data_IF_036634954409
#
_entry.id   IF_036634954409
#
_cell.length_a   1.000
_cell.length_b   1.000
_cell.length_c   1.000
_cell.angle_alpha   90.00
_cell.angle_beta   90.00
_cell.angle_gamma   90.00
#
_symmetry.space_group_name_H-M   'P 1'
#
loop_
_entity.id
_entity.type
_entity.pdbx_description
1 polymer ?
#
# COMPACT_ATOMS: atom_id res chain seq x y z
N UNK A 1 5.13 -43.95 -32.85
CA UNK A 1 3.81 -43.36 -33.44
C UNK A 1 3.61 -43.04 -31.63
N UNK A 2 3.50 -41.96 -31.26
CA UNK A 2 3.42 -41.79 -29.73
C UNK A 2 1.41 -41.67 -29.17
N UNK A 3 0.97 -42.51 -28.14
CA UNK A 3 -0.35 -42.65 -28.26
C UNK A 3 -0.65 -40.75 -28.05
N UNK A 4 -2.19 -40.88 -28.46
CA UNK A 4 -2.85 -39.23 -28.70
C UNK A 4 -2.73 -38.84 -27.30
N UNK A 5 -3.12 -39.96 -26.03
CA UNK A 5 -2.75 -39.74 -24.55
C UNK A 5 -1.20 -38.76 -24.20
N UNK A 6 -0.52 -39.50 -24.85
CA UNK A 6 0.77 -39.02 -24.49
C UNK A 6 0.96 -37.70 -25.03
N UNK A 7 0.34 -37.42 -26.20
CA UNK A 7 0.36 -36.28 -26.33
C UNK A 7 -0.02 -34.85 -25.95
N UNK A 8 -1.32 -35.15 -25.38
CA UNK A 8 -2.19 -34.54 -24.28
C UNK A 8 -1.40 -34.18 -23.32
N UNK A 9 -0.83 -35.47 -22.20
CA UNK A 9 0.11 -35.36 -21.01
C UNK A 9 1.46 -33.94 -21.44
N UNK A 10 1.44 -34.45 -22.57
CA UNK A 10 2.80 -33.45 -23.21
C UNK A 10 2.26 -32.08 -22.98
N UNK A 11 1.19 -31.61 -24.00
CA UNK A 11 0.97 -30.81 -23.74
C UNK A 11 0.10 -29.60 -22.84
N UNK A 12 -0.17 -30.00 -21.84
CA UNK A 12 -0.68 -30.01 -20.39
C UNK A 12 0.91 -29.58 -19.47
N UNK A 13 1.56 -30.70 -20.02
CA UNK A 13 3.30 -30.64 -19.09
C UNK A 13 3.83 -29.11 -19.14
N UNK A 14 3.74 -28.77 -20.77
CA UNK A 14 4.44 -27.95 -21.38
C UNK A 14 4.00 -26.58 -20.86
N UNK A 15 2.41 -26.54 -20.76
CA UNK A 15 1.82 -25.14 -20.58
C UNK A 15 1.94 -25.29 -19.12
N UNK A 16 2.38 -26.05 -17.87
CA UNK A 16 3.15 -26.15 -16.64
C UNK A 16 4.13 -25.38 -16.37
N UNK A 17 5.27 -25.93 -17.07
CA UNK A 17 6.19 -25.90 -17.45
C UNK A 17 7.24 -24.40 -17.93
N UNK A 18 5.63 -23.86 -18.52
CA UNK A 18 6.22 -22.24 -19.36
C UNK A 18 5.87 -21.72 -18.13
N UNK A 19 6.64 -20.67 -17.85
CA UNK A 19 6.24 -19.16 -17.17
C UNK A 19 5.66 -18.65 -17.94
N UNK A 20 3.90 -18.12 -17.42
CA UNK A 20 3.46 -17.59 -18.39
C UNK A 20 3.76 -16.16 -18.32
N UNK A 21 2.67 -15.67 -19.13
CA UNK A 21 2.95 -14.43 -20.28
C UNK A 21 3.71 -13.72 -18.95
N UNK A 22 4.86 -12.62 -18.46
CA UNK A 22 5.08 -12.17 -17.48
C UNK A 22 4.25 -11.04 -17.40
N UNK A 23 3.64 -10.80 -16.02
CA UNK A 23 2.77 -10.07 -15.56
C UNK A 23 2.98 -8.45 -16.11
N UNK A 24 2.11 -8.07 -16.97
CA UNK A 24 1.79 -6.99 -17.96
C UNK A 24 1.14 -5.79 -17.01
N UNK A 25 2.15 -5.33 -16.61
CA UNK A 25 1.83 -3.98 -15.71
C UNK A 25 2.92 -3.19 -15.41
N UNK A 26 3.14 -2.37 -14.99
CA UNK A 26 3.99 -1.27 -14.20
C UNK A 26 4.88 -2.06 -12.94
N UNK A 27 6.46 -2.63 -13.89
CA UNK A 27 7.46 -3.00 -12.40
C UNK A 27 8.13 -1.69 -11.78
N UNK A 28 7.55 -1.50 -10.60
CA UNK A 28 9.49 -0.86 -9.64
C UNK A 28 10.25 -1.45 -9.68
N UNK A 29 11.43 -0.89 -9.96
CA UNK A 29 12.65 -1.73 -9.28
C UNK A 29 12.51 -1.20 -7.45
N UNK A 30 13.41 -1.99 -7.06
CA UNK A 30 13.70 -2.22 -5.17
C UNK A 30 13.26 -0.42 -5.17
N UNK A 31 12.94 0.15 -3.82
CA UNK A 31 13.02 1.70 -3.13
C UNK A 31 14.65 1.85 -3.05
N UNK A 32 14.87 2.94 -3.76
CA UNK A 32 16.40 3.87 -3.14
C UNK A 32 16.81 3.67 -1.71
N UNK A 33 15.84 4.31 -1.10
CA UNK A 33 16.00 4.13 0.23
C UNK A 33 14.47 3.93 0.46
N UNK A 34 14.57 2.52 1.55
CA UNK A 34 13.82 1.55 2.35
C UNK A 34 13.31 2.60 3.05
N UNK A 35 11.76 2.95 3.56
CA UNK A 35 11.08 3.42 4.65
C UNK A 35 10.60 2.17 5.58
N UNK A 36 11.27 2.27 6.90
CA UNK A 36 10.53 1.38 7.64
C UNK A 36 9.62 2.11 8.15
N UNK A 37 9.23 0.42 8.76
CA UNK A 37 7.52 0.58 9.66
C UNK A 37 8.26 1.79 10.86
N UNK A 38 8.70 1.74 11.31
CA UNK A 38 8.97 2.92 12.27
C UNK A 38 8.96 4.19 11.68
N UNK A 39 9.43 4.05 10.72
CA UNK A 39 9.25 5.42 9.59
C UNK A 39 7.97 5.89 9.42
N UNK A 40 7.57 4.97 8.41
CA UNK A 40 5.87 5.39 8.39
C UNK A 40 4.86 5.25 9.58
N UNK A 41 4.99 4.90 10.24
CA UNK A 41 4.44 4.98 12.12
C UNK A 41 4.62 6.71 12.25
N UNK A 42 6.07 7.16 12.31
CA UNK A 42 6.15 8.10 12.60
C UNK A 42 5.80 9.38 11.85
N UNK A 43 5.73 9.12 10.33
CA UNK A 43 5.28 10.21 9.43
C UNK A 43 3.89 10.01 9.41
N UNK A 44 3.10 9.26 9.72
CA UNK A 44 1.78 9.23 9.61
C UNK A 44 1.14 10.03 10.72
N UNK A 45 1.35 9.49 12.13
CA UNK A 45 1.24 10.51 13.64
C UNK A 45 1.92 11.86 13.37
N UNK A 46 2.47 12.47 12.58
CA UNK A 46 2.91 13.57 12.37
C UNK A 46 1.92 14.16 11.19
N UNK A 47 1.68 13.59 9.97
CA UNK A 47 0.36 14.09 9.42
C UNK A 47 -0.31 13.87 10.01
N UNK A 48 -1.02 13.74 11.37
CA UNK A 48 -2.26 13.60 11.63
C UNK A 48 -1.95 14.81 12.98
N UNK A 49 -0.85 14.66 13.71
CA UNK A 49 -0.82 15.76 14.45
C UNK A 49 -1.10 17.13 13.76
N UNK A 50 -0.07 16.98 12.77
CA UNK A 50 -0.49 18.71 12.06
C UNK A 50 -1.40 18.92 11.34
N UNK A 51 -2.47 17.95 11.03
CA UNK A 51 -3.22 18.44 10.98
C UNK A 51 -4.64 18.70 11.91
N UNK A 52 -4.72 17.73 13.11
CA UNK A 52 -5.78 17.35 14.26
C UNK A 52 -4.72 18.72 15.33
N UNK A 53 -3.59 18.25 15.48
CA UNK A 53 -3.30 19.42 16.25
C UNK A 53 -4.07 20.63 17.03
N UNK A 54 -3.42 22.06 15.76
CA UNK A 54 -4.05 22.92 16.01
C UNK A 54 -5.87 22.91 15.83
N UNK A 55 -6.39 22.10 15.30
CA UNK A 55 -7.79 21.42 15.43
C UNK A 55 -8.33 21.64 16.69
N UNK A 56 -7.65 20.44 17.73
CA UNK A 56 -8.14 19.99 18.78
C UNK A 56 -8.04 21.30 19.47
N UNK A 57 -6.66 22.47 19.27
CA UNK A 57 -6.53 23.80 20.17
C UNK A 57 -7.45 24.14 20.13
N UNK A 58 -7.89 24.89 18.86
CA UNK A 58 -9.54 25.93 18.26
C UNK A 58 -10.70 25.27 19.08
N UNK A 59 -10.71 24.38 18.95
CA UNK A 59 -12.03 23.54 19.70
C UNK A 59 -12.04 23.20 21.04
N UNK A 60 -11.04 22.87 21.26
CA UNK A 60 -10.90 22.71 23.13
C UNK A 60 -10.96 23.94 24.10
N UNK A 61 -10.76 25.19 22.62
CA UNK A 61 -10.82 26.82 23.73
C UNK A 61 -11.98 27.55 22.89
N UNK A 62 -12.64 26.58 22.19
CA UNK A 62 -14.25 27.56 22.18
C UNK A 62 -15.31 27.90 23.08
N UNK A 63 -15.32 27.46 24.38
CA UNK A 63 -15.81 28.08 25.88
C UNK A 63 -14.86 29.05 26.25
N UNK A 64 -13.47 29.60 25.94
CA UNK A 64 -12.95 30.63 26.29
C UNK A 64 -12.58 31.58 25.02
N UNK A 65 -13.11 31.05 23.91
CA UNK A 65 -13.46 32.17 22.89
C UNK A 65 -14.81 33.08 23.26
N UNK A 66 -15.52 32.36 23.84
CA UNK A 66 -16.80 32.65 24.28
C UNK A 66 -17.28 33.79 25.57
N UNK A 67 -16.35 34.57 25.72
CA UNK A 67 -16.32 35.33 26.59
C UNK A 67 -17.77 36.14 26.64
N UNK A 68 -18.08 35.78 28.04
CA UNK A 68 -19.79 37.12 28.25
C UNK A 68 -19.81 38.32 28.85
N UNK A 69 -20.54 38.47 27.17
CA UNK A 69 -21.05 40.06 27.28
C UNK A 69 -21.11 40.50 29.38
N UNK A 70 -20.32 41.41 29.74
CA UNK A 70 -20.71 42.46 30.13
C UNK A 70 -20.34 43.52 29.84
#
# INVERSE_FOLDING_TARGET
>A
MLPPAALLARSVLRAAARPGPAPRGLRSGPALSPVSTADTVLGLAAVFVSIFGPAAWVLGHIQDYRKREE
#
